data_IF_231962876083
#
_entry.id   IF_231962876083
#
_cell.length_a   1.000
_cell.length_b   1.000
_cell.length_c   1.000
_cell.angle_alpha   90.00
_cell.angle_beta   90.00
_cell.angle_gamma   90.00
#
_symmetry.space_group_name_H-M   'P 1'
#
loop_
_entity.id
_entity.type
_entity.pdbx_description
1 polymer ?
#
# COMPACT_ATOMS: atom_id res chain seq x y z
N UNK A 1 19.24 31.53 -12.29
CA UNK A 1 18.12 30.43 -12.03
C UNK A 1 17.45 30.56 -10.68
N UNK A 2 16.63 30.89 -10.49
CA UNK A 2 15.56 31.20 -9.30
C UNK A 2 16.20 29.33 -8.87
N UNK A 3 15.97 29.25 -7.19
CA UNK A 3 15.91 27.89 -6.89
C UNK A 3 14.57 27.83 -7.54
N UNK A 4 14.08 26.68 -7.90
CA UNK A 4 12.91 25.97 -8.00
C UNK A 4 12.34 25.68 -6.99
N UNK A 5 11.14 26.83 -6.43
CA UNK A 5 10.79 25.79 -5.31
C UNK A 5 10.29 24.44 -5.31
N UNK A 6 10.27 23.56 -3.89
CA UNK A 6 11.20 22.29 -3.68
C UNK A 6 10.22 21.40 -4.74
N UNK A 7 9.67 21.30 -5.70
CA UNK A 7 8.65 20.24 -5.95
C UNK A 7 8.40 19.17 -5.17
N UNK A 8 7.73 19.45 -4.13
CA UNK A 8 7.63 18.22 -3.28
C UNK A 8 5.91 17.33 -3.49
N UNK A 9 5.43 18.08 -3.99
CA UNK A 9 3.80 17.48 -4.57
C UNK A 9 4.56 16.11 -5.70
N UNK A 10 5.38 16.79 -6.38
CA UNK A 10 5.78 15.31 -7.68
C UNK A 10 6.20 14.33 -7.03
N UNK A 11 7.23 14.25 -5.85
CA UNK A 11 8.33 13.23 -5.51
C UNK A 11 6.86 12.89 -4.38
N UNK A 12 5.94 13.35 -3.64
CA UNK A 12 5.38 12.64 -2.81
C UNK A 12 4.24 11.90 -3.79
N UNK A 13 3.84 12.18 -4.70
CA UNK A 13 3.14 11.37 -5.89
C UNK A 13 3.58 10.07 -6.39
N UNK A 14 4.82 10.69 -6.77
CA UNK A 14 5.58 9.44 -6.86
C UNK A 14 5.81 8.36 -5.80
N UNK A 15 6.00 8.66 -4.80
CA UNK A 15 6.41 8.00 -3.62
C UNK A 15 4.83 6.98 -3.19
N UNK A 16 3.51 7.69 -3.60
CA UNK A 16 2.20 7.08 -3.77
C UNK A 16 2.39 5.68 -4.28
N UNK A 17 2.89 6.34 -5.55
CA UNK A 17 2.40 5.13 -6.95
C UNK A 17 3.28 4.42 -6.33
N UNK A 18 4.86 4.33 -5.71
CA UNK A 18 5.46 3.16 -5.37
C UNK A 18 4.80 2.17 -3.57
N UNK A 19 3.98 3.19 -3.02
CA UNK A 19 3.22 2.57 -2.20
C UNK A 19 2.41 1.45 -2.65
N UNK A 20 1.32 1.76 -3.95
CA UNK A 20 0.15 1.45 -4.86
C UNK A 20 0.72 0.21 -5.32
N UNK A 21 2.10 0.41 -5.78
CA UNK A 21 2.92 -1.42 -6.07
C UNK A 21 3.04 -2.29 -5.78
N UNK A 22 3.33 -1.87 -4.48
CA UNK A 22 3.60 -2.73 -3.10
C UNK A 22 2.31 -3.18 -2.48
N UNK A 23 1.31 -2.45 -2.27
CA UNK A 23 -0.10 -3.18 -2.33
C UNK A 23 -0.41 -3.99 -2.88
N UNK A 24 -0.14 -4.21 -4.57
CA UNK A 24 -0.95 -4.97 -5.58
C UNK A 24 0.01 -6.05 -5.82
N UNK A 25 1.12 -5.99 -5.38
CA UNK A 25 2.32 -7.14 -5.01
C UNK A 25 1.56 -8.08 -4.06
N UNK A 26 0.96 -7.51 -2.85
CA UNK A 26 0.38 -8.16 -1.25
C UNK A 26 -1.18 -8.11 -2.00
N UNK A 27 -1.85 -8.22 -2.48
CA UNK A 27 -3.09 -8.47 -3.19
C UNK A 27 -3.02 -9.66 -3.98
N UNK A 28 -1.72 -9.42 -4.61
CA UNK A 28 -1.52 -10.79 -5.55
C UNK A 28 -0.63 -12.37 -4.73
N UNK A 29 -0.25 -11.81 -3.29
CA UNK A 29 0.05 -13.16 -2.56
C UNK A 29 -0.69 -13.42 -1.91
N UNK A 30 -1.72 -12.64 -1.43
CA UNK A 30 -3.18 -12.90 -1.18
C UNK A 30 -3.94 -13.83 -1.86
N UNK A 31 -4.00 -13.86 -3.01
CA UNK A 31 -4.73 -14.18 -4.03
C UNK A 31 -4.41 -15.41 -4.32
N UNK A 32 -3.00 -15.72 -4.45
CA UNK A 32 -2.26 -16.74 -4.52
C UNK A 32 -2.13 -17.95 -3.36
N UNK A 33 -2.39 -17.19 -1.81
CA UNK A 33 -2.52 -17.94 -0.70
C UNK A 33 -3.83 -18.84 -0.48
N UNK A 34 -5.19 -17.39 -1.28
CA UNK A 34 -6.44 -18.17 -1.36
C UNK A 34 -6.87 -19.39 -2.00
N UNK A 35 -5.81 -19.17 -3.86
CA UNK A 35 -6.08 -20.05 -4.26
C UNK A 35 -5.24 -21.45 -4.02
N UNK A 36 -4.20 -21.59 -3.52
CA UNK A 36 -3.22 -23.03 -2.73
C UNK A 36 -4.04 -23.10 -1.51
N UNK A 37 -4.79 -22.54 -0.85
CA UNK A 37 -5.83 -23.13 0.52
C UNK A 37 -5.77 -24.63 -0.12
N UNK A 38 -4.43 -25.71 0.49
CA UNK A 38 -4.57 -26.89 -0.21
C UNK A 38 -5.70 -28.00 -0.14
N UNK A 39 -5.97 -27.97 -1.09
CA UNK A 39 -7.30 -29.46 -1.02
C UNK A 39 -6.40 -30.08 -0.40
N UNK A 40 -7.78 -30.75 0.63
CA UNK A 40 -7.31 -31.64 1.65
C UNK A 40 -6.96 -33.45 1.29
N UNK A 41 -6.80 -33.42 0.10
CA UNK A 41 -6.10 -34.73 -0.51
C UNK A 41 -4.71 -34.29 -0.82
N UNK A 42 -4.16 -33.27 -1.00
CA UNK A 42 -3.01 -33.35 -1.08
C UNK A 42 -1.84 -33.71 -0.51
N UNK A 43 -2.20 -33.52 0.86
CA UNK A 43 -1.22 -34.47 1.89
C UNK A 43 -1.40 -35.99 2.03
N UNK A 44 -2.05 -36.20 1.76
CA UNK A 44 -2.49 -37.61 1.83
C UNK A 44 -3.47 -38.37 3.04
N UNK A 45 -3.95 -39.21 3.54
CA UNK A 45 -5.07 -39.76 4.40
C UNK A 45 -3.55 -39.33 5.92
N UNK A 46 -2.24 -39.63 5.22
CA UNK A 46 -1.60 -39.82 6.70
C UNK A 46 -1.12 -38.54 7.21
N UNK A 47 -1.14 -37.29 6.76
CA UNK A 47 -0.89 -35.85 6.78
C UNK A 47 -2.23 -35.17 7.41
N UNK A 48 -3.45 -35.42 7.58
CA UNK A 48 -4.15 -34.63 7.86
C UNK A 48 -4.06 -33.95 8.90
N UNK A 49 -4.04 -34.40 10.25
CA UNK A 49 -3.73 -34.44 11.48
C UNK A 49 -2.91 -32.80 11.75
N UNK A 50 -1.96 -33.32 10.51
CA UNK A 50 -0.61 -32.05 10.53
C UNK A 50 -1.82 -30.60 9.86
N UNK A 51 -2.23 -31.40 8.92
CA UNK A 51 -3.40 -30.08 8.18
C UNK A 51 -4.07 -28.97 8.92
N UNK A 52 -5.10 -29.82 10.20
CA UNK A 52 -5.68 -29.16 11.00
C UNK A 52 -5.06 -28.53 11.70
N UNK A 53 -4.17 -28.66 12.34
CA UNK A 53 -2.68 -27.65 12.64
C UNK A 53 -2.02 -26.36 12.41
N UNK A 54 -2.32 -26.48 10.75
CA UNK A 54 -1.49 -25.46 10.22
C UNK A 54 -2.71 -24.64 9.48
N UNK A 55 -4.05 -25.33 9.79
CA UNK A 55 -5.01 -24.18 9.25
C UNK A 55 -5.25 -22.55 9.90
N UNK A 56 -4.99 -22.67 11.36
CA UNK A 56 -4.72 -21.14 11.93
C UNK A 56 -3.64 -20.51 11.91
N UNK A 57 -1.99 -21.15 11.44
CA UNK A 57 -0.96 -20.54 10.75
C UNK A 57 -1.55 -19.86 9.78
N UNK A 58 -1.94 -20.29 8.87
CA UNK A 58 -2.58 -20.27 6.90
C UNK A 58 -3.31 -19.07 7.33
N UNK A 59 -4.21 -18.88 8.25
CA UNK A 59 -5.13 -18.03 8.12
C UNK A 59 -4.40 -16.47 8.66
N UNK A 60 -3.70 -17.14 9.61
CA UNK A 60 -3.00 -15.91 10.64
C UNK A 60 -1.94 -15.12 9.34
N UNK A 61 -1.63 -15.81 8.49
CA UNK A 61 -0.76 -15.64 7.18
C UNK A 61 -1.29 -14.96 6.53
N UNK A 62 -2.83 -15.12 5.95
CA UNK A 62 -3.54 -14.58 4.47
C UNK A 62 -4.00 -12.92 5.47
N UNK A 63 -4.65 -12.93 7.05
CA UNK A 63 -4.70 -11.71 7.20
C UNK A 63 -3.57 -10.81 7.97
N UNK A 64 -2.73 -10.93 7.97
CA UNK A 64 -1.35 -10.38 7.72
C UNK A 64 -1.29 -9.63 6.42
N UNK A 65 -1.22 -10.53 5.52
CA UNK A 65 -1.21 -9.85 4.11
C UNK A 65 -2.28 -8.90 3.74
N UNK A 66 -3.77 -9.32 4.35
CA UNK A 66 -4.65 -8.06 4.22
C UNK A 66 -4.54 -6.64 4.84
N UNK A 67 -4.22 -7.05 6.02
CA UNK A 67 -3.62 -6.12 7.04
C UNK A 67 -2.89 -5.31 6.42
N UNK A 68 -1.71 -5.82 5.89
CA UNK A 68 -1.15 -4.79 5.41
C UNK A 68 -1.28 -4.27 4.21
N UNK A 69 -2.12 -5.01 3.53
CA UNK A 69 -2.63 -3.44 1.77
C UNK A 69 -3.11 -2.83 2.67
N UNK A 70 -3.94 -2.98 3.43
CA UNK A 70 -5.11 -2.07 3.80
C UNK A 70 -4.01 -1.27 4.82
N UNK A 71 -3.04 -1.14 5.61
CA UNK A 71 -1.89 -0.28 5.84
C UNK A 71 -1.42 0.52 4.26
N UNK A 72 -0.67 -0.53 3.23
CA UNK A 72 0.02 0.42 2.95
C UNK A 72 -1.44 0.92 1.61
N UNK A 73 -2.13 1.28 1.28
CA UNK A 73 -3.19 2.04 0.98
C UNK A 73 -3.42 3.37 1.75
N UNK A 74 -3.50 2.81 2.84
CA UNK A 74 -4.09 4.19 3.70
C UNK A 74 -3.13 4.66 3.92
N UNK A 75 -1.54 4.67 3.80
CA UNK A 75 -0.45 5.51 3.54
C UNK A 75 -0.35 6.11 2.55
N UNK A 76 -0.09 5.18 1.28
CA UNK A 76 -0.41 5.57 0.10
C UNK A 76 -1.33 7.09 -0.20
N UNK A 77 -2.61 7.03 0.57
CA UNK A 77 -3.60 7.96 0.66
C UNK A 77 -2.62 9.22 1.35
N UNK A 78 -2.50 9.11 2.86
CA UNK A 78 -2.01 10.32 3.44
C UNK A 78 -0.42 10.71 2.50
N UNK A 79 0.16 10.33 1.86
CA UNK A 79 1.24 10.97 0.91
C UNK A 79 0.62 11.42 0.01
N UNK A 80 -0.63 11.11 -0.62
CA UNK A 80 -1.11 12.05 -1.78
C UNK A 80 -1.73 12.92 -0.83
N UNK A 81 -2.54 13.18 0.42
CA UNK A 81 -2.80 14.52 1.02
C UNK A 81 -2.19 15.48 1.43
N UNK A 82 -0.85 14.49 1.57
CA UNK A 82 0.59 15.58 2.11
C UNK A 82 0.53 16.21 0.79
N UNK A 83 0.76 15.59 -0.50
CA UNK A 83 1.44 15.95 -1.80
C UNK A 83 0.23 17.56 -1.82
N UNK A 84 -1.03 17.29 -1.93
CA UNK A 84 -2.35 17.97 -2.19
C UNK A 84 -1.86 19.43 -1.30
N UNK A 85 -1.46 19.07 -0.46
CA UNK A 85 -1.59 20.42 0.78
C UNK A 85 -0.23 21.22 0.65
N UNK A 86 1.12 20.93 0.20
CA UNK A 86 1.79 21.25 -0.46
C UNK A 86 1.65 22.43 -1.28
N UNK A 87 0.65 21.50 -2.44
CA UNK A 87 0.83 21.93 -3.82
C UNK A 87 -0.34 23.56 -3.46
N UNK A 88 -1.40 23.41 -2.65
CA UNK A 88 -2.25 24.29 -2.22
C UNK A 88 -1.01 25.35 -1.59
N UNK A 89 -0.48 24.94 -0.49
CA UNK A 89 -0.29 26.36 0.09
C UNK A 89 1.38 27.14 -1.13
N UNK A 90 1.65 26.65 -1.83
CA UNK A 90 2.44 27.20 -2.37
C UNK A 90 1.62 27.69 -3.63
N UNK A 91 0.47 27.47 -3.85
CA UNK A 91 -0.71 28.22 -4.64
C UNK A 91 -0.92 29.65 -4.38
N UNK A 92 -1.26 29.31 -3.29
CA UNK A 92 -1.25 30.39 -1.84
C UNK A 92 -0.70 31.29 -1.95
N UNK A 93 0.89 31.01 -1.93
CA UNK A 93 1.76 31.70 -1.58
C UNK A 93 2.29 32.39 -2.74
N UNK A 94 2.40 31.67 -3.98
CA UNK A 94 2.38 32.42 -5.34
C UNK A 94 1.47 33.46 -5.62
N UNK A 95 0.10 33.05 -5.04
CA UNK A 95 -0.87 34.37 -5.58
C UNK A 95 -0.65 35.53 -4.84
N UNK A 96 -0.31 35.52 -3.00
CA UNK A 96 -0.25 36.19 -2.36
C UNK A 96 0.88 37.65 -2.98
N UNK A 97 2.00 37.00 -3.65
CA UNK A 97 2.96 37.75 -4.38
C UNK A 97 2.59 38.28 -5.71
N UNK A 98 1.93 37.44 -6.10
CA UNK A 98 1.61 38.39 -7.94
C UNK A 98 0.41 39.53 -6.76
N UNK A 99 -0.27 39.59 -6.01
CA UNK A 99 -1.37 40.65 -5.61
C UNK A 99 -0.68 41.63 -5.03
N UNK A 100 0.50 41.04 -4.39
CA UNK A 100 1.41 42.79 -3.53
C UNK A 100 2.27 43.08 -5.09
N UNK A 101 2.21 42.63 -5.98
CA UNK A 101 3.03 43.61 -7.26
C UNK A 101 1.84 44.83 -8.07
#
# INVERSE_FOLDING_TARGET
MAPRGYEIGGDLEAHARQLDGIADGLKQAVDAANQVSMPTDAYGILCQPFRMMLDPVENYGINALENTVTAMDAQAQKVRDAAKAYDSYEGEAADSMKASD
#
